data_IF_341323385219
#
_entry.id   IF_341323385219
#
_cell.length_a   1.000
_cell.length_b   1.000
_cell.length_c   1.000
_cell.angle_alpha   90.00
_cell.angle_beta   90.00
_cell.angle_gamma   90.00
#
_symmetry.space_group_name_H-M   'P 1'
#
loop_
_entity.id
_entity.type
_entity.pdbx_description
1 polymer ?
#
# COMPACT_ATOMS: atom_id res chain seq x y z
N UNK A 1 -2.38 9.27 15.16
CA UNK A 1 -0.92 8.93 14.78
C UNK A 1 -0.93 8.18 13.49
N UNK A 2 -1.05 9.08 12.31
CA UNK A 2 -0.55 8.46 10.68
C UNK A 2 0.78 7.22 10.87
N UNK A 3 -0.36 5.93 10.71
CA UNK A 3 0.38 4.65 10.44
C UNK A 3 -0.35 3.46 9.60
N UNK A 4 0.62 2.73 8.96
CA UNK A 4 0.07 2.30 8.27
C UNK A 4 -0.37 0.73 8.68
N UNK A 5 -1.17 0.17 8.97
CA UNK A 5 -1.36 -1.14 9.97
C UNK A 5 -0.25 -2.21 9.00
N UNK A 6 0.17 -2.63 10.17
CA UNK A 6 1.18 -4.10 9.92
C UNK A 6 1.23 -5.40 9.21
N UNK A 7 -0.60 -5.30 8.71
CA UNK A 7 -1.06 -6.43 7.83
C UNK A 7 -0.79 -5.67 6.45
N UNK A 8 -0.86 -4.20 6.59
CA UNK A 8 -0.51 -3.85 4.85
C UNK A 8 0.51 -3.68 4.73
N UNK A 9 1.89 -3.23 5.84
CA UNK A 9 3.03 -3.51 5.36
C UNK A 9 3.57 -5.01 4.84
N UNK A 10 2.94 -5.86 5.59
CA UNK A 10 3.83 -7.04 5.51
C UNK A 10 2.79 -7.59 4.07
N UNK A 11 1.90 -6.96 3.90
CA UNK A 11 1.54 -7.42 2.46
C UNK A 11 2.22 -6.88 1.21
N UNK A 12 2.33 -5.54 1.57
CA UNK A 12 3.51 -4.93 0.42
C UNK A 12 4.96 -5.84 0.58
N UNK A 13 5.33 -6.15 1.34
CA UNK A 13 6.66 -6.81 1.55
C UNK A 13 6.37 -8.45 0.63
N UNK A 14 5.10 -8.97 0.92
CA UNK A 14 4.85 -10.20 0.23
C UNK A 14 4.87 -9.82 -1.52
N UNK A 15 4.06 -9.07 -1.53
CA UNK A 15 4.13 -8.65 -3.34
C UNK A 15 5.34 -8.43 -3.58
N UNK A 16 5.92 -7.42 -2.85
CA UNK A 16 7.81 -6.83 -3.12
C UNK A 16 8.33 -8.03 -3.35
N UNK A 17 8.24 -9.44 -2.88
CA UNK A 17 9.00 -10.87 -2.61
C UNK A 17 8.76 -11.58 -4.02
N UNK A 18 7.16 -11.52 -4.05
CA UNK A 18 7.02 -11.76 -5.63
C UNK A 18 7.12 -11.18 -7.00
N UNK A 19 7.06 -9.77 -6.90
CA UNK A 19 7.69 -9.29 -7.66
C UNK A 19 9.16 -9.80 -8.18
N UNK A 20 9.80 -10.04 -7.36
CA UNK A 20 11.33 -10.04 -7.50
C UNK A 20 12.12 -11.82 -7.81
N UNK A 21 10.91 -12.53 -7.33
CA UNK A 21 11.23 -14.09 -8.11
C UNK A 21 10.24 -14.40 -9.41
N UNK A 22 9.11 -13.73 -9.59
CA UNK A 22 8.82 -13.84 -11.05
C UNK A 22 8.02 -14.88 -11.17
N UNK A 23 7.62 -15.87 -10.33
CA UNK A 23 6.94 -17.08 -10.67
C UNK A 23 6.45 -17.20 -9.58
N UNK A 24 5.79 -19.17 -10.15
CA UNK A 24 4.94 -19.35 -8.52
C UNK A 24 6.15 -19.82 -7.30
N UNK A 25 5.42 -18.91 -6.23
CA UNK A 25 6.18 -19.59 -5.16
C UNK A 25 5.43 -20.05 -4.00
N UNK A 26 5.46 -21.12 -3.22
CA UNK A 26 4.37 -21.43 -1.92
C UNK A 26 4.80 -20.51 -0.81
N UNK A 27 3.66 -20.40 -0.26
CA UNK A 27 3.40 -19.80 1.14
C UNK A 27 4.82 -20.20 2.04
N UNK A 28 4.89 -21.20 1.85
CA UNK A 28 6.51 -21.22 2.80
C UNK A 28 7.34 -20.78 2.91
N UNK A 29 7.81 -21.05 1.27
CA UNK A 29 9.15 -19.87 0.58
C UNK A 29 9.06 -18.39 0.78
N UNK A 30 7.83 -18.33 0.84
CA UNK A 30 7.26 -16.35 0.94
C UNK A 30 7.62 -16.47 2.77
N UNK A 31 7.14 -17.36 3.29
CA UNK A 31 7.44 -17.02 4.79
C UNK A 31 8.59 -17.12 4.95
N UNK A 32 9.54 -17.74 4.58
CA UNK A 32 11.00 -18.32 4.72
C UNK A 32 11.64 -16.70 3.74
N UNK A 33 11.58 -15.84 3.42
CA UNK A 33 12.36 -14.68 2.44
C UNK A 33 11.85 -14.13 3.12
N UNK A 34 10.39 -13.52 3.38
CA UNK A 34 10.23 -11.97 4.42
C UNK A 34 10.03 -12.67 5.74
N UNK A 35 10.48 -13.42 6.46
CA UNK A 35 10.49 -13.77 7.82
C UNK A 35 9.27 -13.04 8.54
N UNK A 36 8.22 -13.24 7.98
CA UNK A 36 6.82 -13.20 8.14
C UNK A 36 6.20 -14.86 8.62
N UNK A 37 5.55 -14.77 9.86
CA UNK A 37 4.84 -15.83 10.09
C UNK A 37 4.03 -16.53 9.14
N UNK A 38 4.21 -18.05 8.93
CA UNK A 38 3.76 -18.51 8.12
C UNK A 38 1.97 -18.62 7.70
N UNK A 39 1.35 -18.46 8.85
CA UNK A 39 -0.03 -18.94 9.41
C UNK A 39 -0.43 -16.76 8.64
N UNK A 40 0.53 -15.64 9.20
CA UNK A 40 0.28 -14.67 8.69
C UNK A 40 0.32 -14.52 6.50
N UNK A 41 1.10 -14.96 6.42
CA UNK A 41 1.71 -14.92 4.87
C UNK A 41 0.58 -15.18 4.26
N UNK A 42 -0.28 -16.93 4.46
CA UNK A 42 -1.61 -17.54 4.31
C UNK A 42 -2.67 -16.77 4.48
N UNK A 43 -2.83 -16.32 5.15
CA UNK A 43 -3.95 -14.85 5.73
C UNK A 43 -3.78 -13.85 4.37
N UNK A 44 -2.14 -13.26 4.51
CA UNK A 44 -2.46 -12.65 3.54
C UNK A 44 -2.51 -12.40 1.87
N UNK A 45 -1.97 -13.79 1.69
CA UNK A 45 -2.00 -14.57 0.39
C UNK A 45 -3.47 -14.34 0.10
N UNK A 46 -4.25 -15.06 1.01
CA UNK A 46 -5.67 -15.27 0.63
C UNK A 46 -6.58 -13.87 0.23
N UNK A 47 -6.17 -13.20 1.05
CA UNK A 47 -6.82 -11.55 1.19
C UNK A 47 -6.43 -10.99 -0.08
N UNK A 48 -4.86 -10.67 -0.59
CA UNK A 48 -4.48 -10.32 -1.77
C UNK A 48 -4.86 -11.01 -3.09
N UNK A 49 -5.24 -12.43 -3.09
CA UNK A 49 -5.99 -12.99 -4.10
C UNK A 49 -7.20 -12.47 -4.19
N UNK A 50 -7.97 -12.45 -3.91
CA UNK A 50 -9.54 -11.86 -3.28
C UNK A 50 -9.21 -10.68 -4.17
N UNK A 51 -8.26 -9.98 -3.78
CA UNK A 51 -8.20 -8.35 -4.36
C UNK A 51 -7.49 -8.45 -6.16
N UNK A 52 -7.06 -9.98 -6.55
CA UNK A 52 -6.51 -10.18 -7.82
C UNK A 52 -5.14 -9.43 -7.67
N UNK A 53 -4.64 -9.12 -6.42
CA UNK A 53 -3.41 -9.01 -6.52
C UNK A 53 -2.61 -9.88 -6.50
N UNK A 54 -2.76 -10.99 -6.79
CA UNK A 54 -1.94 -12.31 -6.64
C UNK A 54 -2.77 -13.54 -7.31
N UNK A 55 -2.23 -14.55 -8.16
CA UNK A 55 -2.75 -15.70 -8.74
C UNK A 55 -2.24 -16.68 -8.22
N UNK A 56 -3.41 -18.02 -7.87
CA UNK A 56 -3.06 -19.34 -7.22
C UNK A 56 -2.77 -20.01 -8.00
N UNK A 57 -1.96 -21.27 -8.01
CA UNK A 57 -2.02 -22.31 -9.07
C UNK A 57 -1.92 -23.38 -7.90
N UNK A 58 -2.83 -24.57 -8.06
CA UNK A 58 -2.37 -25.87 -7.83
C UNK A 58 -1.22 -27.26 -8.08
N UNK A 59 -0.86 -28.06 -7.38
CA UNK A 59 -0.21 -28.87 -8.07
C UNK A 59 1.48 -28.47 -7.20
N UNK A 60 1.90 -29.52 -7.63
CA UNK A 60 3.51 -29.54 -6.87
C UNK A 60 4.78 -28.68 -7.42
N UNK A 61 4.24 -28.01 -9.03
CA UNK A 61 4.98 -26.94 -9.19
C UNK A 61 3.89 -25.56 -8.57
N UNK A 62 3.01 -25.16 -8.04
CA UNK A 62 2.28 -24.45 -7.43
C UNK A 62 2.51 -23.59 -6.46
N UNK A 63 1.44 -22.91 -6.43
CA UNK A 63 1.80 -21.74 -5.09
C UNK A 63 1.04 -20.10 -5.45
N UNK A 64 1.61 -19.28 -5.24
CA UNK A 64 1.44 -17.87 -5.33
C UNK A 64 2.19 -17.56 -6.36
N UNK A 65 2.04 -16.39 -7.37
CA UNK A 65 2.55 -15.38 -8.26
C UNK A 65 1.45 -14.06 -8.59
N UNK A 66 2.35 -13.15 -8.30
CA UNK A 66 2.19 -11.92 -8.96
C UNK A 66 1.16 -11.91 -9.75
N UNK A 67 -0.13 -11.04 -10.18
CA UNK A 67 -1.20 -10.84 -11.28
C UNK A 67 -0.18 -9.95 -12.00
N UNK A 68 -0.38 -9.87 -13.19
CA UNK A 68 0.19 -9.27 -14.19
C UNK A 68 0.04 -7.45 -13.74
N UNK A 69 -1.01 -7.04 -14.13
CA UNK A 69 -1.37 -5.65 -13.28
C UNK A 69 -0.70 -5.37 -12.14
N UNK A 70 -0.54 -5.98 -11.54
CA UNK A 70 0.02 -5.79 -9.84
C UNK A 70 1.12 -4.82 -10.01
N UNK A 71 1.71 -4.92 -11.07
CA UNK A 71 3.83 -4.88 -10.74
C UNK A 71 2.88 -3.22 -10.75
N UNK A 72 1.68 -2.48 -11.49
CA UNK A 72 1.63 -1.11 -11.77
C UNK A 72 0.72 -0.50 -11.08
N UNK A 73 0.06 -1.53 -10.36
CA UNK A 73 -0.73 -1.00 -8.98
C UNK A 73 -0.37 -0.22 -8.11
N UNK A 74 -1.37 1.23 -7.94
CA UNK A 74 -0.47 2.29 -7.09
C UNK A 74 -0.44 1.60 -5.57
N UNK A 75 0.61 1.95 -4.51
CA UNK A 75 0.44 2.11 -3.47
C UNK A 75 -0.96 2.52 -2.43
N UNK A 76 -1.91 3.23 -3.08
CA UNK A 76 -3.01 3.94 -2.56
C UNK A 76 -3.91 2.63 -3.12
N UNK A 77 -3.29 1.80 -3.92
CA UNK A 77 -4.90 1.32 -3.87
C UNK A 77 -4.97 -0.25 -3.25
N UNK A 78 -3.35 -0.83 -3.12
CA UNK A 78 -2.56 -1.55 -2.52
C UNK A 78 -3.21 -1.15 -0.80
N UNK A 79 -2.82 -0.39 -0.31
CA UNK A 79 -3.79 -0.33 0.54
C UNK A 79 -5.05 -0.09 1.13
N UNK A 80 -5.82 0.19 -0.10
CA UNK A 80 -7.01 0.30 -0.16
C UNK A 80 -7.35 -1.13 0.27
N UNK A 81 -6.81 -1.84 -1.00
CA UNK A 81 -7.34 -3.31 -0.68
C UNK A 81 -7.15 -4.07 0.55
N UNK A 82 -6.06 -3.82 0.71
CA UNK A 82 -5.77 -4.59 2.01
C UNK A 82 -6.60 -3.77 3.66
N UNK A 83 -6.58 -2.15 3.46
CA UNK A 83 -7.37 -1.64 5.13
C UNK A 83 -8.61 -1.29 4.68
N UNK A 84 -8.88 -0.46 3.53
CA UNK A 84 -9.90 -0.35 3.00
C UNK A 84 -10.14 1.09 3.03
N UNK A 85 -10.67 2.33 2.77
CA UNK A 85 -10.44 3.01 2.60
C UNK A 85 -9.37 4.18 2.96
N UNK A 86 -8.32 4.50 2.31
CA UNK A 86 -7.93 5.93 3.46
C UNK A 86 -8.37 7.04 3.79
N UNK A 87 -8.26 7.48 4.95
CA UNK A 87 -8.62 8.47 5.54
C UNK A 87 -8.01 8.79 6.68
N UNK A 88 -7.78 10.18 7.16
CA UNK A 88 -7.15 10.82 8.16
C UNK A 88 -7.43 10.95 9.55
N UNK A 89 -9.04 11.48 8.82
CA UNK A 89 -9.65 12.02 10.54
C UNK A 89 -11.19 11.17 9.96
N UNK A 90 -12.20 11.61 10.41
CA UNK A 90 -13.80 11.09 10.57
C UNK A 90 -14.03 11.46 9.35
N UNK A 91 -13.50 13.09 9.13
CA UNK A 91 -14.64 13.64 8.06
C UNK A 91 -13.97 13.67 6.89
N UNK A 92 -13.02 12.89 6.64
CA UNK A 92 -12.50 12.47 5.23
C UNK A 92 -13.01 10.86 5.37
N UNK A 93 -12.96 10.14 6.22
CA UNK A 93 -13.90 8.75 5.84
C UNK A 93 -15.00 9.20 5.18
N UNK A 94 -15.21 8.39 3.81
CA UNK A 94 -16.75 8.25 3.66
C UNK A 94 -17.67 7.46 4.49
N UNK A 95 -17.07 6.30 5.33
CA UNK A 95 -18.52 5.23 5.88
C UNK A 95 -18.93 5.56 7.45
N UNK A 96 -17.86 6.94 8.16
CA UNK A 96 -17.95 7.34 9.32
C UNK A 96 -18.47 9.25 9.08
N UNK A 97 -19.80 9.50 9.44
CA UNK A 97 -20.26 10.98 9.67
C UNK A 97 -19.87 11.30 10.93
N UNK A 98 -18.94 12.49 10.75
CA UNK A 98 -18.22 12.96 11.57
C UNK A 98 -19.06 14.13 12.77
N UNK A 99 -19.45 13.77 13.79
CA UNK A 99 -20.22 14.85 14.55
C UNK A 99 -20.63 16.27 14.66
N UNK A 100 -18.66 16.48 14.65
CA UNK A 100 -19.15 18.10 14.97
C UNK A 100 -18.80 19.04 13.23
N UNK A 101 -19.43 18.26 12.04
CA UNK A 101 -18.54 18.95 10.81
C UNK A 101 -19.31 20.06 10.29
N UNK A 102 -20.52 20.20 10.91
CA UNK A 102 -21.28 21.53 10.81
C UNK A 102 -20.51 22.60 11.00
N UNK A 103 -20.25 22.33 12.24
CA UNK A 103 -19.36 23.56 13.36
C UNK A 103 -17.96 23.37 12.69
N UNK A 104 -17.06 22.25 12.25
CA UNK A 104 -15.36 22.55 12.07
C UNK A 104 -15.34 23.24 11.23
N UNK A 105 -14.63 24.26 11.53
CA UNK A 105 -13.90 25.10 10.95
C UNK A 105 -12.17 24.65 10.22
N UNK A 106 -12.01 23.38 10.65
CA UNK A 106 -10.63 22.70 10.07
C UNK A 106 -10.91 21.42 8.89
N UNK A 107 -12.38 21.23 9.09
CA UNK A 107 -12.88 19.98 7.99
C UNK A 107 -12.39 19.95 6.64
N UNK A 108 -11.91 21.22 5.95
CA UNK A 108 -11.85 21.53 4.50
C UNK A 108 -10.53 21.50 4.28
N UNK A 109 -9.34 21.75 5.41
CA UNK A 109 -8.45 21.51 5.38
C UNK A 109 -7.58 20.25 5.27
N UNK A 110 -8.31 19.20 6.64
CA UNK A 110 -7.94 17.90 6.25
C UNK A 110 -9.04 17.34 5.29
N UNK A 111 -9.69 17.68 4.44
CA UNK A 111 -9.93 17.09 3.32
C UNK A 111 -9.18 17.76 2.14
N UNK A 112 -8.68 18.55 2.20
CA UNK A 112 -7.47 18.70 0.87
C UNK A 112 -6.45 18.06 1.08
N UNK A 113 -5.61 17.89 2.66
CA UNK A 113 -4.70 17.51 2.98
C UNK A 113 -4.63 15.56 2.78
N UNK A 114 -6.03 15.20 2.95
CA UNK A 114 -6.28 13.86 3.04
C UNK A 114 -5.91 13.59 1.09
N UNK A 115 -7.05 14.11 1.08
CA UNK A 115 -6.65 14.14 -0.94
C UNK A 115 -4.79 14.29 -1.25
N UNK A 116 -4.12 14.95 -1.13
CA UNK A 116 -2.69 15.30 -1.27
C UNK A 116 -2.10 13.97 -1.07
N UNK A 117 -2.16 13.52 0.40
CA UNK A 117 -1.59 12.50 0.51
C UNK A 117 -1.59 10.87 -0.78
N UNK A 118 -3.26 11.14 -0.30
CA UNK A 118 -3.86 10.02 -1.47
C UNK A 118 -3.18 10.08 -2.46
N UNK A 119 -3.21 10.78 -3.12
CA UNK A 119 -2.90 11.82 -4.52
C UNK A 119 -0.90 10.86 -5.21
N UNK A 120 -0.40 11.72 -3.67
CA UNK A 120 0.85 11.05 -3.92
C UNK A 120 1.11 9.50 -3.56
N UNK A 121 0.18 8.79 -3.08
CA UNK A 121 0.40 7.29 -3.35
C UNK A 121 -0.08 6.65 -4.05
N UNK A 122 -1.05 7.57 -4.90
CA UNK A 122 -1.70 7.17 -6.58
C UNK A 122 -0.56 6.93 -7.67
N UNK A 123 0.35 7.98 -7.12
CA UNK A 123 1.93 8.46 -8.27
C UNK A 123 2.74 6.84 -7.96
N UNK A 124 2.92 6.58 -7.53
CA UNK A 124 3.73 5.74 -7.15
C UNK A 124 3.04 3.83 -6.95
N UNK A 125 3.69 3.35 -7.78
CA UNK A 125 3.61 1.90 -8.18
C UNK A 125 4.17 0.77 -7.15
N UNK A 126 3.16 -0.44 -7.03
CA UNK A 126 4.53 -1.39 -6.53
C UNK A 126 5.76 -1.83 -6.84
N UNK A 127 6.29 -1.49 -8.23
CA UNK A 127 7.28 -1.58 -8.75
C UNK A 127 8.09 -0.33 -8.11
N UNK A 128 7.74 0.73 -8.23
CA UNK A 128 8.50 1.47 -7.81
C UNK A 128 8.93 1.84 -6.33
N UNK A 129 8.58 1.08 -4.96
CA UNK A 129 8.97 0.66 -3.57
C UNK A 129 10.02 -0.47 -3.68
N UNK A 130 9.74 -0.89 -4.68
CA UNK A 130 11.24 -1.93 -5.12
C UNK A 130 12.61 -1.44 -5.83
N UNK A 131 12.38 -0.24 -6.31
CA UNK A 131 13.24 -0.02 -6.82
C UNK A 131 13.20 1.48 -6.74
N UNK A 132 14.36 1.73 -5.14
CA UNK A 132 14.48 3.40 -4.51
C UNK A 132 14.85 3.92 -5.29
N UNK A 133 15.74 4.63 -6.29
CA UNK A 133 16.05 5.09 -7.20
C UNK A 133 14.79 6.27 -7.99
N UNK A 134 13.77 5.26 -8.00
CA UNK A 134 12.40 5.94 -8.38
C UNK A 134 11.77 7.17 -7.67
N UNK A 135 11.85 6.16 -6.01
CA UNK A 135 10.98 7.05 -5.16
C UNK A 135 11.95 8.18 -4.98
N UNK A 136 13.22 8.22 -5.12
CA UNK A 136 14.48 9.60 -5.06
C UNK A 136 13.54 10.81 -6.41
N UNK A 137 13.69 10.13 -7.49
CA UNK A 137 12.77 11.12 -8.27
C UNK A 137 11.66 11.88 -7.86
N UNK A 138 10.79 10.64 -7.57
CA UNK A 138 9.41 11.56 -7.36
C UNK A 138 9.40 12.85 -5.97
N UNK A 139 10.24 12.14 -5.05
CA UNK A 139 10.50 13.11 -3.95
C UNK A 139 11.10 14.79 -4.47
N UNK A 140 12.06 14.58 -5.28
CA UNK A 140 12.70 16.04 -5.89
C UNK A 140 11.84 16.05 -7.15
N UNK A 141 10.64 15.90 -7.43
CA UNK A 141 9.65 16.56 -8.72
C UNK A 141 8.89 17.10 -7.88
N UNK A 142 8.39 16.81 -6.69
CA UNK A 142 6.75 16.92 -5.90
C UNK A 142 6.89 17.83 -4.88
N UNK A 143 8.06 17.97 -4.37
CA UNK A 143 8.45 18.36 -3.31
C UNK A 143 8.92 19.90 -3.05
N UNK A 144 8.52 21.16 -3.59
CA UNK A 144 9.31 22.31 -2.98
C UNK A 144 9.72 22.43 -1.67
N UNK A 145 10.90 22.06 -1.84
CA UNK A 145 11.63 22.40 -0.33
C UNK A 145 11.62 23.98 -0.15
N UNK A 146 10.69 24.50 0.38
CA UNK A 146 11.37 25.84 1.47
C UNK A 146 12.02 25.92 2.45
N UNK A 147 13.61 26.10 1.80
CA UNK A 147 14.68 26.39 2.53
C UNK A 147 14.33 27.95 2.94
N UNK A 148 13.72 27.27 4.41
CA UNK A 148 14.01 28.56 5.24
C UNK A 148 15.03 29.49 5.50
N UNK A 149 16.06 29.76 4.76
CA UNK A 149 16.98 30.81 5.19
C UNK A 149 16.68 31.50 6.50
N UNK A 150 17.40 31.02 7.79
CA UNK A 150 17.71 31.44 9.03
C UNK A 150 18.37 32.81 8.82
N UNK A 151 18.01 33.71 8.62
CA UNK A 151 18.90 35.14 8.86
C UNK A 151 18.86 35.30 10.61
#
# INVERSE_FOLDING_TARGET
>A
MLRINKMSDYGMLILGDLVLKDTYVSATEIASSTHISLPTVQKLLKKLHKKELVISKQGSQGGYALHDSAKLTSVAMIIKALEGDLSLTECTSKEDKCSIESSCQIGNAWQVINRTIISSLDKLTLLDLIQPSNIKQFISLDIPIHSTTKN
#
